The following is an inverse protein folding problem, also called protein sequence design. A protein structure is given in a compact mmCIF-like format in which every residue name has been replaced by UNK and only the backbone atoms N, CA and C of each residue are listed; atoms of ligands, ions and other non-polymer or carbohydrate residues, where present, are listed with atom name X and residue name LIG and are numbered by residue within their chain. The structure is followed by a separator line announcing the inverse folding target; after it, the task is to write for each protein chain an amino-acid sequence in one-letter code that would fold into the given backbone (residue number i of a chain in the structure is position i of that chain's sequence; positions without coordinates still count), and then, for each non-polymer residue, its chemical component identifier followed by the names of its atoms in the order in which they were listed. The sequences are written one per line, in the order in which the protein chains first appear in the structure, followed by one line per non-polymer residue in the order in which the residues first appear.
data_IF_547648755575
#
_entry.id   IF_547648755575
#
_cell.length_a   1.000
_cell.length_b   1.000
_cell.length_c   1.000
_cell.angle_alpha   90.00
_cell.angle_beta   90.00
_cell.angle_gamma   90.00
#
_symmetry.space_group_name_H-M   'P 1'
#
loop_
_entity.id
_entity.type
_entity.pdbx_description
1 polymer ?
#
# COMPACT_ATOMS: atom_id res chain seq x y z
N UNK A 1 -50.40 5.89 44.96
CA UNK A 1 -49.39 5.99 43.47
C UNK A 1 -48.22 6.07 44.05
N UNK A 2 -47.48 4.56 43.65
CA UNK A 2 -45.78 4.40 44.04
C UNK A 2 -45.07 4.66 45.43
N UNK A 3 -44.84 3.74 46.27
CA UNK A 3 -44.29 2.53 46.24
C UNK A 3 -44.06 1.23 46.49
N UNK A 4 -45.31 0.57 46.45
CA UNK A 4 -45.03 -0.85 47.22
C UNK A 4 -44.78 -1.51 46.24
N UNK A 5 -43.45 -1.58 45.37
CA UNK A 5 -42.77 -2.65 44.68
C UNK A 5 -41.10 -2.81 44.67
N UNK A 6 -41.22 -3.36 46.15
CA UNK A 6 -39.60 -3.74 46.64
C UNK A 6 -40.14 -4.54 47.89
N UNK A 7 -40.66 -5.12 48.34
CA UNK A 7 -40.70 -6.13 48.94
C UNK A 7 -41.21 -7.64 48.88
N UNK A 8 -41.38 -8.47 47.67
CA UNK A 8 -41.79 -9.19 47.26
C UNK A 8 -41.44 -10.28 46.35
N UNK A 9 -40.25 -10.10 46.37
CA UNK A 9 -39.23 -11.11 45.37
C UNK A 9 -37.75 -11.78 46.50
N UNK A 10 -37.86 -12.00 47.58
CA UNK A 10 -37.07 -12.61 48.36
C UNK A 10 -37.62 -13.80 49.15
N UNK A 11 -39.01 -14.62 48.85
CA UNK A 11 -38.74 -15.82 49.95
C UNK A 11 -39.02 -17.05 48.53
N UNK A 12 -37.81 -17.45 48.38
CA UNK A 12 -37.62 -19.08 47.89
C UNK A 12 -36.36 -19.61 48.50
N UNK A 13 -36.08 -19.66 49.79
CA UNK A 13 -35.12 -20.69 49.93
C UNK A 13 -35.08 -22.06 48.80
N UNK A 14 -34.05 -22.18 48.09
CA UNK A 14 -33.89 -23.80 47.38
C UNK A 14 -33.98 -23.44 46.09
N UNK A 15 -32.39 -22.99 45.51
CA UNK A 15 -31.65 -23.58 44.41
C UNK A 15 -30.99 -23.08 44.28
N UNK A 16 -29.55 -22.96 44.89
CA UNK A 16 -28.60 -22.20 45.27
C UNK A 16 -27.33 -23.62 43.62
N UNK A 17 -26.90 -22.80 42.63
CA UNK A 17 -25.92 -22.82 41.96
C UNK A 17 -26.09 -22.75 40.19
N UNK A 18 -27.54 -22.32 39.80
CA UNK A 18 -27.13 -22.25 38.08
C UNK A 18 -27.32 -20.57 38.32
N UNK A 19 -28.63 -19.75 38.73
CA UNK A 19 -28.41 -18.19 38.20
C UNK A 19 -27.38 -17.73 38.69
N UNK A 20 -26.40 -17.92 39.67
CA UNK A 20 -25.33 -16.86 40.23
C UNK A 20 -24.30 -17.02 39.01
N UNK A 21 -24.13 -18.39 38.43
CA UNK A 21 -23.09 -18.81 37.17
C UNK A 21 -23.66 -17.89 36.09
N UNK A 22 -24.78 -17.66 35.86
CA UNK A 22 -25.29 -16.80 34.68
C UNK A 22 -24.60 -15.85 34.84
N UNK A 23 -25.02 -14.81 35.82
CA UNK A 23 -24.78 -13.71 36.03
C UNK A 23 -23.36 -13.14 35.74
N UNK A 24 -22.67 -14.29 36.80
CA UNK A 24 -20.71 -14.11 36.11
C UNK A 24 -20.59 -14.19 34.83
N UNK A 25 -21.24 -14.81 34.02
CA UNK A 25 -20.88 -14.81 32.64
C UNK A 25 -20.90 -13.97 31.88
N UNK A 26 -22.28 -13.35 32.34
CA UNK A 26 -22.68 -11.82 31.67
C UNK A 26 -21.71 -10.53 31.94
N UNK A 27 -21.17 -10.87 33.10
CA UNK A 27 -20.91 -9.45 33.31
C UNK A 27 -19.50 -10.25 32.73
N UNK A 28 -18.47 -10.80 32.83
CA UNK A 28 -17.10 -11.25 32.12
C UNK A 28 -17.61 -11.02 30.51
N UNK A 29 -18.30 -11.29 29.91
CA UNK A 29 -19.00 -10.34 28.08
C UNK A 29 -18.63 -9.42 28.06
N UNK A 30 -19.62 -8.48 29.04
CA UNK A 30 -19.92 -6.81 29.66
C UNK A 30 -18.66 -6.30 29.36
N UNK A 31 -17.06 -6.76 30.43
CA UNK A 31 -16.21 -6.34 30.33
C UNK A 31 -15.28 -6.50 29.39
N UNK A 32 -15.89 -7.42 28.87
CA UNK A 32 -14.87 -7.80 27.18
C UNK A 32 -15.51 -7.06 26.33
N UNK A 33 -16.54 -6.59 26.30
CA UNK A 33 -17.07 -5.85 25.08
C UNK A 33 -16.52 -4.20 25.73
N UNK A 34 -16.61 -3.66 26.64
CA UNK A 34 -15.68 -2.47 27.38
C UNK A 34 -14.56 -2.81 27.38
N UNK A 35 -13.57 -3.52 26.62
CA UNK A 35 -12.33 -3.32 26.88
C UNK A 35 -11.89 -3.48 25.35
N UNK A 36 -12.53 -3.75 24.50
CA UNK A 36 -12.82 -4.07 22.99
C UNK A 36 -13.31 -2.74 22.32
N UNK A 37 -14.40 -1.97 22.69
CA UNK A 37 -14.69 -0.86 22.36
C UNK A 37 -13.69 0.39 22.93
N UNK A 38 -12.95 0.39 24.37
CA UNK A 38 -12.02 0.86 24.59
C UNK A 38 -10.34 0.95 24.10
N UNK A 39 -10.62 -0.04 23.10
CA UNK A 39 -8.96 -0.41 22.39
C UNK A 39 -9.62 -0.20 20.61
N UNK A 40 -10.47 0.12 20.32
CA UNK A 40 -10.81 0.42 19.21
C UNK A 40 -10.50 1.88 18.87
N UNK A 41 -11.54 2.71 19.97
CA UNK A 41 -11.49 4.33 20.37
C UNK A 41 -10.07 4.52 20.64
N UNK A 42 -8.86 4.02 21.15
CA UNK A 42 -7.68 4.06 21.06
C UNK A 42 -6.90 4.13 19.66
N UNK A 43 -7.14 3.11 18.92
CA UNK A 43 -6.58 2.62 17.82
C UNK A 43 -7.31 4.09 16.99
N UNK A 44 -8.49 4.77 16.83
CA UNK A 44 -9.01 5.42 16.28
C UNK A 44 -8.40 6.83 16.55
N UNK A 45 -8.18 6.87 17.95
CA UNK A 45 -7.09 8.63 18.40
C UNK A 45 -6.09 8.81 17.58
N UNK A 46 -5.36 7.43 17.50
CA UNK A 46 -4.36 7.06 17.32
C UNK A 46 -3.75 7.33 15.73
N UNK A 47 -4.57 7.00 14.99
CA UNK A 47 -4.76 7.43 13.71
C UNK A 47 -5.23 8.67 13.14
N UNK A 48 -6.20 9.17 13.85
CA UNK A 48 -6.69 10.49 13.81
C UNK A 48 -5.29 11.66 14.19
N UNK A 49 -4.45 11.46 14.91
CA UNK A 49 -3.49 12.50 15.57
C UNK A 49 -2.29 12.01 14.39
N UNK A 50 -1.87 10.75 13.85
CA UNK A 50 -1.07 10.70 12.05
C UNK A 50 -1.87 11.33 11.47
N UNK A 51 -3.45 11.29 10.94
CA UNK A 51 -3.88 11.90 9.77
C UNK A 51 -3.25 13.57 9.84
N UNK A 52 -3.06 14.01 11.30
CA UNK A 52 -3.27 15.71 11.49
C UNK A 52 -1.56 15.58 11.60
N UNK A 53 -0.85 14.87 11.70
CA UNK A 53 0.86 15.17 11.02
C UNK A 53 0.79 14.93 9.79
N UNK A 54 -0.01 14.45 9.48
CA UNK A 54 0.64 14.55 8.07
C UNK A 54 0.64 15.35 7.31
N UNK A 55 -0.91 15.74 7.38
CA UNK A 55 -1.79 17.27 6.81
C UNK A 55 -0.77 18.16 6.91
N UNK A 56 -0.46 18.64 8.46
CA UNK A 56 0.92 19.36 8.66
C UNK A 56 1.65 19.24 8.16
N UNK A 57 2.63 18.22 7.64
CA UNK A 57 3.72 18.26 6.60
C UNK A 57 3.48 18.28 5.03
N UNK A 58 2.40 17.90 4.61
CA UNK A 58 1.66 18.32 3.72
C UNK A 58 1.91 19.40 3.43
N UNK A 59 1.26 20.65 3.81
CA UNK A 59 0.91 21.97 3.86
C UNK A 59 2.48 22.73 4.34
N UNK A 60 3.57 22.19 5.18
CA UNK A 60 4.88 22.61 5.10
C UNK A 60 5.70 21.99 4.07
N UNK A 61 5.49 21.35 2.88
CA UNK A 61 6.02 20.86 1.44
C UNK A 61 5.44 21.93 0.71
N UNK A 62 4.06 22.30 0.63
CA UNK A 62 3.48 22.59 -0.23
C UNK A 62 4.07 24.43 0.13
N UNK A 63 4.38 24.59 1.24
CA UNK A 63 4.78 26.19 1.60
C UNK A 63 6.45 26.35 0.76
N UNK A 64 7.03 25.21 0.75
CA UNK A 64 8.54 25.24 0.68
C UNK A 64 8.34 25.77 -0.91
N UNK A 65 7.30 24.44 -1.72
CA UNK A 65 7.69 24.67 -3.28
C UNK A 65 7.04 25.71 -3.48
N UNK A 66 5.93 26.48 -3.01
CA UNK A 66 5.33 27.68 -3.19
C UNK A 66 6.79 28.97 -3.45
N UNK A 67 7.19 28.56 -2.15
CA UNK A 67 8.83 30.01 -1.97
C UNK A 67 9.82 29.59 -3.06
N UNK A 68 10.38 28.46 -3.17
CA UNK A 68 10.97 27.81 -4.04
C UNK A 68 10.51 27.97 -5.67
N UNK A 69 9.73 28.79 -6.11
CA UNK A 69 9.12 29.20 -7.48
C UNK A 69 8.83 30.59 -7.16
N UNK A 70 8.66 30.93 -6.18
CA UNK A 70 9.02 32.48 -6.23
C UNK A 70 10.34 33.01 -6.14
N UNK A 71 11.32 32.08 -5.23
CA UNK A 71 12.93 32.43 -6.05
C UNK A 71 12.98 32.49 -7.07
N UNK A 72 12.71 30.97 -7.75
CA UNK A 72 12.82 31.19 -9.16
C UNK A 72 12.68 32.34 -10.21
N UNK A 73 10.97 32.86 -9.39
CA UNK A 73 10.76 33.63 -10.00
C UNK A 73 11.78 35.17 -9.93
N UNK A 74 12.25 35.32 -8.85
CA UNK A 74 12.87 36.76 -8.31
C UNK A 74 14.36 36.73 -9.53
N UNK A 75 14.98 35.48 -8.81
CA UNK A 75 16.30 34.69 -9.91
C UNK A 75 16.54 35.22 -11.41
N UNK A 76 15.48 34.96 -11.95
CA UNK A 76 14.97 35.12 -13.39
C UNK A 76 14.53 36.63 -13.50
N UNK A 77 13.75 37.13 -12.63
CA UNK A 77 13.72 38.90 -12.48
C UNK A 77 15.26 39.88 -12.44
N UNK A 78 15.75 39.05 -11.56
CA UNK A 78 17.07 40.09 -12.13
C UNK A 78 18.15 39.78 -12.94
N UNK A 79 17.91 38.64 -13.83
CA UNK A 79 18.49 38.52 -14.84
C UNK A 79 18.58 39.68 -16.33
N UNK A 80 17.51 40.07 -15.67
CA UNK A 80 16.57 41.03 -16.92
C UNK A 80 16.97 42.20 -16.79
N UNK A 81 18.02 42.83 -15.75
CA UNK A 81 18.24 43.97 -15.47
C UNK A 81 19.53 44.71 -15.26
N UNK A 82 20.24 44.30 -15.59
CA UNK A 82 21.91 43.97 -16.09
C UNK A 82 22.29 44.47 -17.85
N UNK A 83 21.21 44.97 -18.60
CA UNK A 83 21.63 44.41 -19.99
C UNK A 83 21.10 45.93 -20.03
N UNK A 84 21.28 47.40 -19.43
CA UNK A 84 21.09 48.80 -20.05
C UNK A 84 21.84 50.09 -19.90
N UNK A 85 23.34 49.61 -20.16
CA UNK A 85 24.19 50.88 -20.67
C UNK A 85 25.88 50.50 -20.66
N UNK A 86 25.96 50.13 -21.90
CA UNK A 86 26.87 50.38 -22.91
C UNK A 86 27.19 49.80 -23.76
N UNK A 87 26.59 49.81 -25.14
CA UNK A 87 26.97 50.19 -26.66
C UNK A 87 28.07 50.77 -26.97
N UNK A 88 29.38 50.42 -27.07
CA UNK A 88 30.64 50.72 -27.50
C UNK A 88 31.69 50.21 -27.96
N UNK A 89 31.10 49.59 -28.85
CA UNK A 89 32.65 48.80 -30.23
C UNK A 89 32.47 47.41 -29.68
N UNK A 90 32.62 46.07 -30.62
CA UNK A 90 33.32 44.75 -30.79
C UNK A 90 32.35 43.35 -29.73
N UNK A 91 32.06 42.60 -29.89
CA UNK A 91 31.26 41.43 -29.40
C UNK A 91 30.51 40.82 -29.94
N UNK A 92 30.14 39.67 -29.99
CA UNK A 92 29.50 38.41 -30.91
C UNK A 92 27.96 38.07 -30.80
N UNK A 93 27.47 37.63 -31.44
CA UNK A 93 26.26 36.28 -31.07
C UNK A 93 24.86 36.97 -31.61
N UNK A 94 24.56 36.18 -32.99
CA UNK A 94 23.16 35.07 -32.91
C UNK A 94 21.65 35.53 -32.17
N UNK A 95 20.89 35.11 -33.27
CA UNK A 95 19.78 34.64 -33.54
C UNK A 95 18.52 34.79 -32.63
N UNK A 96 17.28 35.18 -32.76
CA UNK A 96 16.09 34.21 -32.78
C UNK A 96 14.89 33.70 -33.92
N UNK A 97 14.55 33.30 -34.46
CA UNK A 97 14.17 31.74 -33.81
C UNK A 97 12.77 31.07 -34.63
N UNK A 98 12.69 29.47 -34.58
CA UNK A 98 11.74 28.69 -34.87
C UNK A 98 12.06 27.15 -34.34
N UNK A 99 10.68 26.12 -34.36
CA UNK A 99 10.94 25.26 -33.66
C UNK A 99 10.83 24.75 -32.40
N UNK A 100 10.23 23.22 -31.54
CA UNK A 100 9.24 22.67 -32.35
C UNK A 100 9.15 21.85 -31.10
N UNK A 101 8.17 21.07 -30.89
CA UNK A 101 7.65 19.98 -30.07
C UNK A 101 8.33 18.70 -29.97
N UNK A 102 9.70 18.89 -28.45
CA UNK A 102 10.34 17.99 -28.12
C UNK A 102 10.56 18.14 -26.52
N UNK A 103 9.20 17.48 -25.67
CA UNK A 103 9.37 16.90 -24.50
C UNK A 103 8.24 15.84 -24.11
N UNK A 104 8.11 15.16 -24.80
CA UNK A 104 7.55 14.09 -24.70
C UNK A 104 8.54 12.81 -24.31
N UNK A 105 8.72 12.13 -23.08
CA UNK A 105 9.86 11.42 -22.86
C UNK A 105 9.94 10.14 -23.96
N UNK A 106 10.87 9.92 -24.63
CA UNK A 106 11.23 9.22 -25.84
C UNK A 106 10.83 7.39 -25.25
N UNK A 107 10.01 7.36 -25.43
CA UNK A 107 9.72 5.38 -25.11
C UNK A 107 10.83 4.89 -25.96
N UNK A 108 11.78 4.18 -25.45
CA UNK A 108 12.74 3.62 -26.19
C UNK A 108 12.28 2.64 -26.51
N UNK A 109 11.90 1.73 -28.06
CA UNK A 109 11.38 0.70 -28.60
C UNK A 109 12.29 -0.42 -28.53
N UNK A 110 12.83 -1.03 -27.27
CA UNK A 110 13.57 -2.19 -26.87
C UNK A 110 12.28 -2.99 -26.10
N UNK A 111 11.63 -3.02 -26.44
CA UNK A 111 10.32 -4.49 -26.33
C UNK A 111 10.44 -5.35 -25.27
N UNK A 112 12.18 -6.01 -25.45
CA UNK A 112 11.98 -6.64 -24.63
C UNK A 112 12.32 -6.59 -23.03
N UNK A 113 12.38 -4.86 -22.66
CA UNK A 113 13.11 -4.78 -21.06
C UNK A 113 12.14 -4.23 -20.58
N UNK A 114 10.95 -4.03 -21.15
CA UNK A 114 9.75 -3.06 -20.51
C UNK A 114 8.74 -4.43 -19.96
N UNK A 115 7.86 -4.39 -19.50
CA UNK A 115 6.69 -5.27 -19.37
C UNK A 115 5.60 -4.67 -19.82
N UNK A 116 5.07 -5.66 -20.82
CA UNK A 116 3.80 -5.57 -21.69
C UNK A 116 2.45 -4.46 -20.92
N UNK A 117 2.05 -4.03 -21.52
CA UNK A 117 0.34 -3.38 -20.97
C UNK A 117 -0.05 -4.46 -21.08
N UNK A 118 -1.12 -5.06 -20.10
CA UNK A 118 -2.38 -5.81 -20.92
C UNK A 118 -3.42 -4.73 -21.51
N UNK A 119 -3.65 -5.35 -22.59
CA UNK A 119 -4.91 -4.22 -23.03
C UNK A 119 -6.25 -5.05 -22.61
N UNK A 120 -6.13 -5.51 -21.40
CA UNK A 120 -7.38 -5.94 -21.23
C UNK A 120 -7.87 -5.31 -19.78
N UNK A 121 -6.23 -4.73 -18.99
CA UNK A 121 -6.20 -4.34 -17.39
C UNK A 121 -7.30 -2.82 -17.57
N UNK A 122 -7.74 -1.81 -18.33
CA UNK A 122 -8.65 -1.19 -18.09
C UNK A 122 -10.08 -1.13 -17.90
N UNK A 123 -10.66 -2.52 -18.87
CA UNK A 123 -11.72 -2.71 -18.88
C UNK A 123 -11.88 -3.92 -17.77
N UNK A 124 -10.93 -4.76 -17.30
CA UNK A 124 -11.19 -5.54 -15.96
C UNK A 124 -11.51 -4.95 -14.66
N UNK A 125 -10.53 -3.41 -14.48
CA UNK A 125 -10.58 -2.60 -13.29
C UNK A 125 -12.16 -1.80 -13.34
N UNK A 126 -12.77 -1.25 -14.79
CA UNK A 126 -13.78 -0.95 -14.64
C UNK A 126 -14.84 -1.96 -13.93
N UNK A 127 -14.89 -3.23 -14.58
CA UNK A 127 -15.56 -4.15 -14.03
C UNK A 127 -15.44 -4.72 -12.60
N UNK A 128 -14.58 -4.68 -12.40
CA UNK A 128 -13.94 -4.41 -10.46
C UNK A 128 -15.39 -3.76 -9.99
N UNK A 129 -15.18 -1.90 -10.33
CA UNK A 129 -15.91 -0.94 -9.72
C UNK A 129 -17.57 -1.03 -9.96
N UNK A 130 -17.68 -1.81 -11.43
CA UNK A 130 -19.17 -1.30 -11.41
C UNK A 130 -19.91 -2.99 -10.89
N UNK A 131 -19.29 -3.81 -9.95
CA UNK A 131 -20.21 -4.68 -9.54
C UNK A 131 -21.36 -4.07 -8.01
N UNK A 132 -21.47 -4.68 -7.88
CA UNK A 132 -22.77 -4.23 -6.50
C UNK A 132 -22.42 -5.32 -4.70
N UNK A 133 -21.74 -6.34 -5.76
CA UNK A 133 -21.23 -7.18 -4.94
C UNK A 133 -19.92 -6.87 -3.90
N UNK A 134 -20.30 -6.77 -2.45
CA UNK A 134 -18.87 -6.80 -1.58
C UNK A 134 -17.98 -7.43 -1.55
N UNK A 135 -17.21 -7.49 -1.80
CA UNK A 135 -15.92 -8.19 -2.36
C UNK A 135 -14.54 -7.18 -1.94
N UNK A 136 -13.96 -8.75 -0.99
CA UNK A 136 -12.62 -7.83 -0.67
C UNK A 136 -11.47 -8.97 -1.09
N UNK A 137 -10.34 -8.21 -1.36
CA UNK A 137 -9.47 -8.87 -2.52
C UNK A 137 -8.20 -9.46 -1.71
N UNK A 138 -7.65 -10.24 -1.02
CA UNK A 138 -6.58 -10.70 0.28
C UNK A 138 -5.13 -10.53 -0.91
N UNK A 139 -4.22 -10.00 -0.17
CA UNK A 139 -3.19 -9.75 -0.74
C UNK A 139 -2.18 -10.30 0.62
N UNK A 140 -0.88 -10.62 0.03
CA UNK A 140 0.35 -10.84 1.42
C UNK A 140 1.64 -10.59 0.43
N UNK A 141 2.60 -9.88 0.95
CA UNK A 141 3.45 -9.44 0.27
C UNK A 141 4.89 -10.02 1.55
N UNK A 142 5.97 -9.69 0.54
CA UNK A 142 7.22 -10.47 1.30
C UNK A 142 7.39 -11.60 1.14
N UNK A 143 6.98 -12.55 0.94
CA UNK A 143 7.00 -14.06 1.15
C UNK A 143 7.52 -14.94 -0.31
N UNK A 144 8.12 -16.03 -0.47
CA UNK A 144 7.48 -17.10 0.44
C UNK A 144 8.65 -17.13 1.74
N UNK A 145 8.02 -17.50 2.55
CA UNK A 145 8.97 -18.15 3.86
C UNK A 145 8.42 -19.40 4.51
N UNK A 146 9.28 -20.18 5.00
CA UNK A 146 9.54 -21.57 5.47
C UNK A 146 8.34 -21.87 6.37
N UNK A 147 8.08 -20.78 7.37
CA UNK A 147 7.64 -20.36 8.38
C UNK A 147 5.85 -20.57 8.42
N UNK A 148 5.78 -19.00 8.20
CA UNK A 148 4.65 -17.79 7.44
C UNK A 148 3.66 -18.55 6.46
N UNK A 149 4.52 -18.65 5.84
CA UNK A 149 3.81 -19.56 4.41
C UNK A 149 2.92 -20.24 4.31
N UNK A 150 3.43 -21.30 4.77
CA UNK A 150 2.60 -22.82 4.96
C UNK A 150 1.33 -22.59 6.26
N UNK A 151 1.66 -21.55 6.99
CA UNK A 151 0.38 -21.88 8.43
C UNK A 151 -0.49 -20.71 7.47
N UNK A 152 -0.36 -19.55 6.47
CA UNK A 152 -0.91 -18.71 5.66
C UNK A 152 -2.26 -19.42 4.57
N UNK A 153 -1.64 -20.45 3.89
CA UNK A 153 -1.89 -21.21 2.87
C UNK A 153 -2.99 -22.20 3.82
N UNK A 154 -2.53 -22.84 4.42
CA UNK A 154 -3.57 -24.05 5.44
C UNK A 154 -4.92 -22.92 6.24
N UNK A 155 -4.73 -21.74 6.38
CA UNK A 155 -6.20 -20.79 6.66
C UNK A 155 -6.77 -20.84 5.46
N UNK A 156 -6.01 -20.16 4.25
CA UNK A 156 -6.95 -19.99 3.11
C UNK A 156 -7.36 -21.34 2.37
N UNK A 157 -6.83 -22.36 2.43
CA UNK A 157 -7.23 -23.52 2.38
C UNK A 157 -8.42 -24.11 2.74
N UNK A 158 -8.53 -23.92 4.84
CA UNK A 158 -9.93 -24.51 5.34
C UNK A 158 -11.06 -23.33 4.50
N UNK A 159 -10.37 -22.03 5.06
CA UNK A 159 -11.68 -21.65 4.62
C UNK A 159 -12.35 -20.95 2.78
N UNK A 160 -11.76 -22.16 2.22
CA UNK A 160 -11.73 -22.02 0.82
C UNK A 160 -11.49 -20.78 -0.06
N UNK A 161 -10.73 -20.17 0.15
CA UNK A 161 -10.30 -18.34 0.08
C UNK A 161 -9.29 -18.59 -1.00
N UNK A 162 -9.29 -18.09 -1.90
CA UNK A 162 -8.08 -17.36 -2.77
C UNK A 162 -7.55 -16.16 -2.98
N UNK A 163 -6.42 -16.23 -2.88
CA UNK A 163 -5.34 -15.10 -2.53
C UNK A 163 -4.12 -14.24 -3.62
N UNK A 164 -3.67 -13.27 -3.74
CA UNK A 164 -2.64 -12.45 -4.13
C UNK A 164 -1.29 -13.07 -3.15
N UNK A 165 -0.22 -13.61 -3.85
CA UNK A 165 1.08 -13.60 -3.16
C UNK A 165 2.28 -12.39 -4.35
N UNK A 166 2.65 -11.54 -2.98
CA UNK A 166 3.51 -10.61 -3.85
C UNK A 166 4.85 -11.14 -3.64
N UNK A 167 5.61 -11.49 -3.84
CA UNK A 167 6.96 -12.73 -3.92
C UNK A 167 8.03 -11.86 -4.26
N UNK A 168 9.16 -11.87 -3.03
CA UNK A 168 10.51 -11.43 -3.35
C UNK A 168 11.36 -12.71 -4.25
N UNK A 169 11.89 -12.51 -5.17
CA UNK A 169 12.68 -13.22 -6.18
C UNK A 169 13.86 -14.10 -5.34
N UNK A 170 14.50 -13.50 -4.21
CA UNK A 170 15.38 -13.92 -3.41
C UNK A 170 15.20 -15.14 -2.55
N UNK A 171 13.59 -14.99 -2.24
CA UNK A 171 12.47 -15.55 -1.16
C UNK A 171 12.19 -16.82 -1.84
N UNK A 172 11.58 -17.25 -2.98
CA UNK A 172 11.44 -17.41 -4.56
C UNK A 172 12.60 -18.90 -4.41
N UNK A 173 13.81 -18.39 -5.21
CA UNK A 173 15.32 -18.91 -4.69
C UNK A 173 15.43 -20.26 -3.49
N UNK A 174 15.00 -19.28 -2.50
CA UNK A 174 15.50 -20.06 -0.92
C UNK A 174 14.28 -21.13 -0.70
N UNK A 175 12.87 -20.84 -1.18
CA UNK A 175 11.75 -21.17 -0.44
C UNK A 175 10.83 -21.84 -2.24
N UNK A 176 11.40 -22.58 -2.88
CA UNK A 176 10.79 -22.77 -4.43
C UNK A 176 9.44 -23.81 -3.85
N UNK A 177 9.60 -24.95 -2.83
CA UNK A 177 8.56 -25.50 -2.61
C UNK A 177 7.27 -24.75 -1.84
N UNK A 178 7.50 -23.97 -1.55
CA UNK A 178 6.44 -22.81 -0.79
C UNK A 178 5.38 -21.83 -2.30
N UNK A 179 6.39 -21.64 -3.06
CA UNK A 179 5.93 -21.19 -3.97
C UNK A 179 4.96 -22.51 -4.92
N UNK A 180 5.97 -23.03 -5.30
CA UNK A 180 4.66 -24.59 -5.51
C UNK A 180 3.54 -24.58 -5.46
N UNK A 181 3.46 -24.84 -3.93
CA UNK A 181 2.59 -24.63 -2.90
C UNK A 181 1.28 -23.63 -3.59
N UNK A 182 1.83 -22.29 -3.76
CA UNK A 182 0.87 -21.35 -3.58
C UNK A 182 0.53 -21.52 -5.14
N UNK A 183 1.07 -21.53 -6.16
CA UNK A 183 0.98 -21.56 -7.46
C UNK A 183 -0.38 -23.09 -7.37
N UNK A 184 0.15 -24.41 -6.72
CA UNK A 184 -0.92 -25.77 -7.32
C UNK A 184 -1.91 -25.39 -6.23
N UNK A 185 -2.20 -24.88 -5.07
CA UNK A 185 -3.29 -24.41 -4.47
C UNK A 185 -4.30 -23.47 -5.09
N UNK A 186 -3.67 -22.83 -6.27
CA UNK A 186 -4.76 -21.63 -7.19
C UNK A 186 -4.70 -20.68 -6.87
N UNK A 187 -3.67 -20.40 -6.36
CA UNK A 187 -2.96 -18.87 -5.79
C UNK A 187 -2.50 -17.91 -6.59
N UNK A 188 -2.97 -16.36 -7.13
CA UNK A 188 -2.17 -16.28 -8.25
C UNK A 188 -0.63 -15.33 -7.57
N UNK A 189 0.22 -15.75 -8.35
CA UNK A 189 1.47 -15.08 -7.77
C UNK A 189 1.89 -13.81 -8.47
N UNK A 190 2.37 -12.78 -7.51
CA UNK A 190 2.56 -11.52 -8.31
C UNK A 190 4.18 -10.99 -7.94
N UNK A 191 5.03 -10.13 -8.11
CA UNK A 191 6.04 -10.18 -8.03
C UNK A 191 6.27 -8.75 -7.23
N UNK A 192 7.12 -8.48 -6.79
CA UNK A 192 7.41 -7.85 -5.10
C UNK A 192 8.57 -7.29 -5.33
N UNK A 193 9.91 -7.07 -6.39
CA UNK A 193 11.24 -6.77 -6.16
C UNK A 193 11.87 -8.50 -6.08
N UNK A 194 13.30 -8.01 -6.29
CA UNK A 194 13.84 -9.11 -5.91
C UNK A 194 14.55 -9.04 -3.91
N UNK A 195 15.23 -7.90 -3.81
CA UNK A 195 15.90 -7.82 -2.57
C UNK A 195 15.16 -7.13 -1.82
N UNK A 196 14.16 -6.31 -2.30
CA UNK A 196 12.76 -5.43 -1.22
C UNK A 196 13.93 -3.87 -0.96
N UNK A 197 15.46 -3.78 -1.44
CA UNK A 197 16.00 -2.49 -1.20
C UNK A 197 15.68 -1.85 -1.79
N UNK A 198 14.74 -0.52 -1.18
CA UNK A 198 14.42 0.91 -2.06
C UNK A 198 15.44 1.64 -2.52
N UNK A 199 16.91 2.04 -1.70
CA UNK A 199 17.80 2.37 -2.42
C UNK A 199 18.45 1.55 -3.66
N UNK A 200 18.04 0.58 -3.92
CA UNK A 200 18.67 -0.58 -5.42
C UNK A 200 17.40 0.37 -6.22
N UNK A 201 15.91 -0.06 -6.04
CA UNK A 201 15.13 -0.35 -6.48
C UNK A 201 14.82 1.33 -6.92
N UNK A 202 15.32 2.23 -6.40
CA UNK A 202 14.98 3.76 -7.18
C UNK A 202 16.11 4.21 -7.33
N UNK A 203 17.26 3.94 -7.57
CA UNK A 203 18.42 4.44 -8.10
C UNK A 203 18.60 4.75 -9.31
N UNK A 204 17.98 4.02 -10.51
CA UNK A 204 17.76 4.25 -11.54
C UNK A 204 16.58 3.16 -11.98
N UNK A 205 15.90 3.49 -13.58
CA UNK A 205 15.16 2.89 -14.46
C UNK A 205 15.77 1.44 -14.59
N UNK A 206 17.01 1.08 -14.81
CA UNK A 206 17.77 -0.02 -14.66
C UNK A 206 18.23 -0.80 -13.79
N UNK A 207 18.18 -0.04 -12.69
CA UNK A 207 18.23 -0.92 -11.27
C UNK A 207 16.56 -1.68 -10.91
N UNK A 208 15.44 -0.79 -11.07
CA UNK A 208 14.10 -1.12 -11.09
C UNK A 208 13.84 -2.51 -12.08
N UNK A 209 14.31 -2.46 -12.72
CA UNK A 209 13.90 -3.44 -14.58
C UNK A 209 15.05 -4.78 -13.97
N UNK A 210 16.04 -4.92 -13.43
CA UNK A 210 16.85 -5.88 -12.89
C UNK A 210 15.80 -6.58 -11.94
N UNK A 211 15.69 -5.93 -10.98
CA UNK A 211 14.90 -6.08 -9.76
C UNK A 211 13.34 -7.36 -10.25
N UNK A 212 12.95 -6.38 -10.87
CA UNK A 212 11.83 -7.10 -11.64
C UNK A 212 11.84 -8.33 -12.23
N UNK A 213 13.01 -8.23 -13.49
CA UNK A 213 13.14 -9.38 -14.14
C UNK A 213 13.56 -10.30 -13.75
N UNK A 214 14.96 -10.19 -12.71
CA UNK A 214 15.23 -11.70 -11.67
C UNK A 214 14.04 -12.12 -10.88
N UNK A 215 13.28 -11.34 -10.56
CA UNK A 215 12.23 -12.12 -10.03
C UNK A 215 10.98 -12.53 -10.92
N UNK A 216 11.10 -12.07 -12.02
CA UNK A 216 10.40 -13.05 -13.04
C UNK A 216 11.08 -14.54 -13.33
N UNK A 217 12.19 -14.42 -13.45
CA UNK A 217 13.23 -15.18 -13.73
C UNK A 217 13.09 -16.49 -12.44
N UNK A 218 13.48 -16.41 -11.67
CA UNK A 218 13.28 -17.16 -10.29
C UNK A 218 11.69 -17.79 -10.20
N UNK A 219 10.89 -16.86 -10.25
CA UNK A 219 9.55 -17.61 -10.28
C UNK A 219 9.15 -18.66 -11.70
N UNK A 220 9.42 -18.34 -12.90
CA UNK A 220 9.45 -18.90 -14.26
C UNK A 220 10.09 -20.15 -13.58
N UNK A 221 11.89 -20.06 -13.40
CA UNK A 221 12.46 -21.07 -12.92
C UNK A 221 11.73 -22.72 -12.21
N UNK A 222 11.09 -22.03 -10.88
CA UNK A 222 10.81 -22.55 -9.75
C UNK A 222 8.92 -23.69 -10.67
N UNK A 223 8.10 -22.64 -11.62
CA UNK A 223 7.14 -23.42 -12.03
C UNK A 223 7.25 -23.69 -13.20
N UNK A 224 8.49 -23.96 -14.14
CA UNK A 224 9.08 -24.40 -15.26
C UNK A 224 8.11 -23.71 -16.66
N UNK A 225 8.25 -22.49 -16.71
CA UNK A 225 6.92 -21.67 -17.31
C UNK A 225 7.71 -20.96 -18.08
#
# INVERSE_FOLDING_TARGET
MEEDIYVHLYSKKGKHGKGEKEYKIIIIIALIVIAIASILIYISNKNLERDKQNAERLKKEANNIENKKKEEEEQNKQKENEKDNQSGNAGDANKPTEETEKDKPVINTNTKKYPVKRADAESKILDIYSKKEKVAYLTFDDGPSSNITPKVLDVLKEEGVKATFFVLGQNVKTHPEQLKRIYEEGHYIANHSYTHKYSKIYASVDALLEEFNDTEAEIKKVLRK
#
